data_IF_081160546637
#
_entry.id   IF_081160546637
#
_cell.length_a   1.000
_cell.length_b   1.000
_cell.length_c   1.000
_cell.angle_alpha   90.00
_cell.angle_beta   90.00
_cell.angle_gamma   90.00
#
_symmetry.space_group_name_H-M   'P 1'
#
loop_
_entity.id
_entity.type
_entity.pdbx_description
1 polymer ?
#
# COMPACT_ATOMS: atom_id res chain seq x y z
N UNK A 1 -2.17 36.63 31.51
CA UNK A 1 -1.75 35.40 30.37
C UNK A 1 -1.77 35.02 29.20
N UNK A 2 0.17 34.70 29.21
CA UNK A 2 0.79 34.94 27.93
C UNK A 2 0.26 33.09 27.21
N UNK A 3 -0.53 32.83 26.34
CA UNK A 3 -1.05 31.58 25.85
C UNK A 3 0.61 31.03 25.33
N UNK A 4 1.48 30.11 26.08
CA UNK A 4 2.28 29.84 25.12
C UNK A 4 1.92 28.11 24.81
N UNK A 5 2.66 28.41 23.18
CA UNK A 5 1.87 27.17 22.57
C UNK A 5 3.51 26.60 22.22
N UNK A 6 3.80 25.27 22.67
CA UNK A 6 4.84 24.74 21.96
C UNK A 6 4.52 24.03 20.48
N UNK A 7 5.14 24.30 19.34
CA UNK A 7 5.10 24.07 18.05
C UNK A 7 6.57 23.54 17.97
N UNK A 8 5.78 22.06 17.65
CA UNK A 8 7.40 21.37 16.77
C UNK A 8 7.72 22.32 15.55
N UNK A 9 8.57 22.92 15.17
CA UNK A 9 8.40 23.67 13.38
C UNK A 9 9.56 23.42 12.87
N UNK A 10 9.54 22.06 12.34
CA UNK A 10 11.00 21.56 11.38
C UNK A 10 11.37 23.15 10.36
N UNK A 11 12.47 23.43 10.75
CA UNK A 11 13.43 24.36 10.09
C UNK A 11 13.96 23.77 8.84
N UNK A 12 13.71 23.38 7.77
CA UNK A 12 14.75 22.92 6.36
C UNK A 12 15.86 24.20 6.70
N UNK A 13 16.94 24.01 6.53
CA UNK A 13 17.87 24.95 6.44
C UNK A 13 18.45 25.19 4.68
N UNK A 14 18.04 26.54 4.35
CA UNK A 14 18.61 26.87 3.04
C UNK A 14 20.13 26.55 3.18
N UNK A 15 20.75 25.70 1.99
CA UNK A 15 21.84 25.69 1.85
C UNK A 15 22.69 25.09 2.85
N UNK A 16 22.71 23.92 3.41
CA UNK A 16 24.20 23.03 3.55
C UNK A 16 23.69 21.55 3.92
N UNK A 17 24.99 21.07 2.99
CA UNK A 17 24.66 19.46 3.15
C UNK A 17 24.83 18.71 4.36
N UNK A 18 24.44 19.17 5.64
CA UNK A 18 25.07 18.45 6.90
C UNK A 18 24.07 18.66 7.92
N UNK A 19 23.06 17.68 8.35
CA UNK A 19 22.24 17.10 10.07
C UNK A 19 21.11 17.84 9.52
N UNK A 20 20.32 17.04 9.44
CA UNK A 20 18.62 17.04 10.04
C UNK A 20 18.72 17.23 12.16
N UNK A 21 18.44 18.22 11.96
CA UNK A 21 17.93 18.69 13.51
C UNK A 21 16.73 19.01 13.87
N UNK A 22 16.08 18.20 14.64
CA UNK A 22 14.82 18.63 14.74
C UNK A 22 15.14 20.21 15.93
N UNK A 23 14.94 21.42 15.87
CA UNK A 23 15.10 21.91 16.66
C UNK A 23 13.40 22.91 17.47
N UNK A 24 13.48 22.32 18.19
CA UNK A 24 12.22 22.88 19.35
C UNK A 24 12.36 24.43 19.16
N UNK A 25 11.29 25.48 18.90
CA UNK A 25 11.39 26.55 19.07
C UNK A 25 10.28 27.07 19.71
N UNK A 26 10.35 28.38 20.70
CA UNK A 26 8.98 28.79 21.67
C UNK A 26 8.25 29.89 20.55
N UNK A 27 7.40 29.55 20.80
CA UNK A 27 6.59 30.78 20.10
C UNK A 27 5.57 31.38 21.01
N UNK A 28 5.49 32.58 20.74
CA UNK A 28 4.54 33.13 21.71
C UNK A 28 3.78 34.38 20.53
N UNK A 29 2.64 34.73 21.14
CA UNK A 29 1.71 35.58 20.54
C UNK A 29 1.65 37.06 21.17
N UNK A 30 1.91 37.87 20.53
CA UNK A 30 2.03 39.11 21.10
C UNK A 30 0.91 40.38 21.15
N UNK A 31 0.32 39.80 19.95
CA UNK A 31 -1.13 40.48 20.01
C UNK A 31 -1.92 40.09 18.58
N UNK A 32 -3.13 40.06 18.69
CA UNK A 32 -3.78 40.08 17.41
C UNK A 32 -2.73 39.06 16.12
N UNK A 33 -2.05 38.98 15.01
CA UNK A 33 -1.94 38.57 14.09
C UNK A 33 0.02 38.46 14.02
N UNK A 34 0.41 39.01 15.24
CA UNK A 34 1.77 39.30 15.88
C UNK A 34 2.44 37.92 16.46
N UNK A 35 3.27 37.28 15.66
CA UNK A 35 3.82 35.87 16.51
C UNK A 35 5.66 36.48 16.70
N UNK A 36 6.26 35.85 17.99
CA UNK A 36 7.28 36.29 17.91
C UNK A 36 8.31 34.72 18.02
N UNK A 37 9.11 34.11 17.49
CA UNK A 37 9.76 32.94 17.49
C UNK A 37 11.52 33.29 18.21
N UNK A 38 11.62 32.14 19.40
CA UNK A 38 12.23 32.30 19.96
C UNK A 38 13.48 31.22 19.31
N UNK A 39 14.77 31.34 18.77
CA UNK A 39 15.36 30.19 18.18
C UNK A 39 16.43 29.71 19.48
N UNK A 40 16.93 28.66 19.46
CA UNK A 40 17.62 27.76 20.14
C UNK A 40 19.25 28.44 20.25
N UNK A 41 19.56 29.22 19.88
CA UNK A 41 20.84 30.12 19.48
C UNK A 41 20.15 31.43 20.53
N UNK A 42 19.36 31.58 21.04
CA UNK A 42 18.64 32.79 21.51
C UNK A 42 18.36 34.05 20.82
N UNK A 43 18.36 33.87 19.13
CA UNK A 43 17.76 35.34 18.46
C UNK A 43 16.15 35.10 18.26
N UNK A 44 15.75 36.31 18.51
CA UNK A 44 14.20 36.34 18.47
C UNK A 44 14.10 36.85 17.12
N UNK A 45 12.90 35.64 16.58
CA UNK A 45 12.27 36.43 14.89
C UNK A 45 10.75 36.77 15.31
N UNK A 46 10.32 38.04 14.10
CA UNK A 46 9.28 38.08 14.63
C UNK A 46 8.40 38.07 13.06
N UNK A 47 7.42 37.21 13.30
CA UNK A 47 6.24 36.80 12.27
C UNK A 47 4.97 37.80 12.46
N UNK A 48 4.33 37.83 11.17
CA UNK A 48 2.79 38.59 10.93
C UNK A 48 1.99 37.56 9.88
N UNK A 49 0.91 36.72 10.64
CA UNK A 49 0.08 36.67 9.57
C UNK A 49 -1.12 37.21 9.05
N UNK A 50 -1.01 37.10 7.55
CA UNK A 50 -1.83 37.52 6.85
C UNK A 50 -2.99 36.97 6.06
N UNK A 51 -3.60 36.76 5.76
CA UNK A 51 -4.44 36.19 4.34
C UNK A 51 -3.90 34.75 4.64
N UNK A 52 -3.68 33.95 5.73
CA UNK A 52 -3.80 32.72 4.98
C UNK A 52 -1.53 32.59 5.06
N UNK A 53 -0.73 33.79 5.05
CA UNK A 53 0.33 33.86 4.62
C UNK A 53 0.96 34.46 5.50
N UNK A 54 2.45 33.84 6.41
CA UNK A 54 3.27 34.01 7.35
C UNK A 54 4.59 34.96 6.65
N UNK A 55 4.66 36.31 7.34
CA UNK A 55 5.45 37.13 6.91
C UNK A 55 6.42 37.44 8.11
N UNK A 56 8.18 37.22 7.52
CA UNK A 56 8.80 37.39 8.37
C UNK A 56 9.20 39.23 8.84
N UNK A 57 8.85 39.91 9.68
CA UNK A 57 9.39 41.24 9.51
C UNK A 57 10.42 41.79 10.63
N UNK A 58 11.02 43.21 10.17
CA UNK A 58 11.79 43.52 11.19
C UNK A 58 11.52 44.17 12.62
N UNK A 59 11.82 44.24 13.57
CA UNK A 59 11.70 44.28 15.06
C UNK A 59 10.58 46.04 14.99
N UNK A 60 11.30 47.11 14.22
CA UNK A 60 11.24 48.38 14.53
C UNK A 60 10.10 48.91 13.53
N UNK A 61 9.08 48.27 12.06
CA UNK A 61 8.79 49.45 11.39
C UNK A 61 8.02 48.21 10.32
N UNK A 62 7.39 46.94 10.95
CA UNK A 62 6.22 46.07 9.89
C UNK A 62 7.13 45.75 8.67
N UNK A 63 8.19 46.28 7.80
CA UNK A 63 8.58 46.11 6.87
C UNK A 63 8.70 44.50 6.72
N UNK A 64 8.24 43.83 5.42
CA UNK A 64 8.39 42.34 5.16
C UNK A 64 9.97 42.51 4.70
N UNK A 65 10.60 40.93 5.51
CA UNK A 65 11.71 40.69 4.93
C UNK A 65 11.76 39.24 3.89
N UNK A 66 10.67 38.77 4.06
CA UNK A 66 10.86 37.60 3.79
C UNK A 66 9.33 37.14 3.36
N UNK A 67 8.51 36.75 2.70
CA UNK A 67 7.53 35.83 2.55
C UNK A 67 7.57 34.23 2.84
N UNK A 68 6.83 34.08 3.26
CA UNK A 68 6.65 31.92 3.67
C UNK A 68 5.82 32.02 3.02
N UNK A 69 5.25 31.77 2.11
CA UNK A 69 3.82 30.69 1.72
C UNK A 69 3.96 29.38 2.55
N UNK A 70 3.23 29.06 3.99
CA UNK A 70 3.01 27.88 4.43
C UNK A 70 2.81 27.17 2.56
N UNK A 71 3.14 25.93 2.83
CA UNK A 71 2.73 25.10 1.93
C UNK A 71 1.59 24.33 1.85
N UNK A 72 0.91 24.30 2.87
CA UNK A 72 -0.53 23.63 3.14
C UNK A 72 -1.59 24.46 3.39
N UNK A 73 -1.89 25.46 2.79
CA UNK A 73 -3.19 26.12 2.79
C UNK A 73 -4.03 25.80 2.04
N UNK A 74 -3.83 25.12 0.33
CA UNK A 74 -4.64 24.39 -0.11
C UNK A 74 -5.37 22.87 -0.13
N UNK A 75 -5.09 22.45 1.22
CA UNK A 75 -5.06 21.16 1.06
C UNK A 75 -6.42 20.42 1.70
N UNK A 76 -7.64 20.82 1.42
CA UNK A 76 -9.24 20.14 1.94
C UNK A 76 -9.25 19.12 0.49
N UNK A 77 -8.72 19.64 -0.72
CA UNK A 77 -8.62 18.36 -1.78
C UNK A 77 -7.87 17.63 -1.56
N UNK A 78 -8.67 16.44 -1.56
CA UNK A 78 -7.99 14.72 -1.64
C UNK A 78 -7.38 14.70 -3.03
N UNK A 79 -6.17 15.07 -2.66
CA UNK A 79 -4.79 15.30 -3.91
C UNK A 79 -4.78 13.42 -3.62
N UNK A 80 -5.08 12.82 -5.13
CA UNK A 80 -4.72 11.31 -5.04
C UNK A 80 -3.16 11.62 -5.15
N UNK A 81 -2.03 10.66 -5.18
CA UNK A 81 -1.13 10.56 -5.38
C UNK A 81 -0.56 9.79 -6.61
N UNK A 82 0.64 10.31 -6.84
CA UNK A 82 1.20 9.49 -8.41
C UNK A 82 1.16 7.76 -8.04
N UNK A 83 1.41 7.49 -7.42
CA UNK A 83 1.38 6.31 -6.88
C UNK A 83 -0.21 5.73 -6.88
N UNK A 84 -1.00 6.24 -6.28
CA UNK A 84 -2.39 6.07 -6.85
C UNK A 84 -3.37 6.13 -7.78
N UNK A 85 -2.92 7.17 -8.82
CA UNK A 85 -3.02 7.20 -9.73
C UNK A 85 -3.15 6.66 -10.97
N UNK A 86 -1.79 5.68 -10.53
CA UNK A 86 -1.16 4.72 -11.75
C UNK A 86 -0.96 3.20 -11.28
N UNK A 87 -1.43 3.22 -10.02
CA UNK A 87 -2.44 1.81 -9.57
C UNK A 87 -3.54 1.82 -10.22
N UNK A 88 -4.16 2.81 -10.20
CA UNK A 88 -6.16 2.65 -10.58
C UNK A 88 -5.95 2.59 -12.15
N UNK A 89 -4.90 3.10 -12.86
CA UNK A 89 -4.40 3.07 -14.19
C UNK A 89 -4.79 1.94 -14.81
N UNK A 90 -3.32 1.49 -14.45
CA UNK A 90 -3.06 0.06 -14.52
C UNK A 90 -3.73 -1.31 -14.14
N UNK A 91 -4.70 -0.90 -12.91
CA UNK A 91 -5.62 -1.71 -12.83
C UNK A 91 -6.86 -1.46 -13.88
N UNK A 92 -7.40 -0.76 -14.42
CA UNK A 92 -8.03 -0.18 -15.48
C UNK A 92 -7.47 -0.82 -16.78
N UNK A 93 -6.54 -1.02 -17.34
CA UNK A 93 -5.44 -1.54 -18.17
C UNK A 93 -5.78 -3.40 -17.93
N UNK A 94 -5.17 -3.50 -16.59
CA UNK A 94 -6.12 -5.38 -16.45
C UNK A 94 -7.30 -5.51 -16.46
N UNK A 95 -8.24 -4.83 -15.78
CA UNK A 95 -9.58 -5.40 -16.18
C UNK A 95 -10.12 -4.99 -17.80
N UNK A 96 -10.15 -4.10 -18.38
CA UNK A 96 -10.41 -4.00 -20.14
C UNK A 96 -9.40 -5.26 -20.68
N UNK A 97 -8.03 -5.77 -20.45
CA UNK A 97 -7.21 -6.76 -21.29
C UNK A 97 -8.05 -8.24 -20.56
N UNK A 98 -8.73 -8.31 -19.52
CA UNK A 98 -8.72 -9.31 -18.88
C UNK A 98 -10.69 -10.02 -19.15
N UNK A 99 -11.37 -8.77 -19.80
CA UNK A 99 -12.28 -9.09 -20.44
C UNK A 99 -12.12 -9.40 -21.57
N UNK A 100 -11.54 -9.09 -22.42
CA UNK A 100 -10.94 -9.68 -23.60
C UNK A 100 -10.24 -11.12 -23.63
N UNK A 101 -9.72 -11.02 -22.47
CA UNK A 101 -9.31 -12.78 -22.03
C UNK A 101 -10.57 -13.87 -21.78
N UNK A 102 -11.98 -13.13 -21.23
CA UNK A 102 -13.33 -13.50 -20.37
C UNK A 102 -13.81 -14.11 -22.04
N UNK A 103 -14.24 -12.89 -23.16
CA UNK A 103 -14.68 -13.18 -24.45
C UNK A 103 -13.90 -14.18 -25.27
N UNK A 104 -12.16 -14.09 -25.52
CA UNK A 104 -11.67 -14.60 -26.35
C UNK A 104 -11.25 -15.97 -25.74
N UNK A 105 -11.03 -16.38 -24.67
CA UNK A 105 -10.33 -17.39 -24.28
C UNK A 105 -8.90 -17.35 -24.63
N UNK A 106 -8.23 -16.46 -24.01
CA UNK A 106 -6.62 -16.45 -24.26
C UNK A 106 -5.59 -17.04 -23.70
N UNK A 107 -4.68 -17.66 -24.04
CA UNK A 107 -3.79 -18.75 -23.92
C UNK A 107 -3.22 -17.70 -22.52
N UNK A 108 -2.84 -19.23 -21.31
CA UNK A 108 -1.95 -18.63 -20.33
C UNK A 108 -0.84 -18.09 -20.46
N UNK A 109 -0.24 -17.91 -21.88
CA UNK A 109 1.42 -17.53 -21.41
C UNK A 109 0.93 -16.14 -22.02
N UNK A 110 -0.27 -15.37 -22.93
CA UNK A 110 -0.06 -13.99 -23.40
C UNK A 110 -0.44 -13.59 -22.39
N UNK A 111 -1.31 -14.21 -21.53
CA UNK A 111 -1.93 -13.27 -19.92
C UNK A 111 -1.09 -13.06 -19.33
N UNK A 112 0.57 -14.28 -18.53
CA UNK A 112 1.46 -13.91 -18.38
C UNK A 112 2.61 -12.90 -18.78
N UNK A 113 2.65 -12.52 -20.10
CA UNK A 113 3.63 -11.32 -20.62
C UNK A 113 2.61 -9.94 -20.73
N UNK A 114 1.49 -10.21 -20.55
CA UNK A 114 0.51 -9.24 -20.56
C UNK A 114 1.00 -8.81 -19.30
N UNK A 115 0.60 -9.59 -18.30
CA UNK A 115 0.39 -9.15 -16.54
C UNK A 115 2.03 -8.68 -16.34
N UNK A 116 2.95 -9.63 -17.02
CA UNK A 116 4.51 -8.52 -16.86
C UNK A 116 4.46 -7.09 -17.07
N UNK A 117 3.86 -6.72 -18.83
CA UNK A 117 3.95 -5.83 -19.31
C UNK A 117 3.41 -4.40 -18.47
N UNK A 118 2.28 -4.68 -17.53
CA UNK A 118 1.66 -3.92 -16.37
C UNK A 118 2.38 -3.69 -15.07
N UNK A 119 3.18 -4.75 -14.86
CA UNK A 119 4.01 -4.55 -13.79
C UNK A 119 5.38 -3.38 -13.92
N UNK A 120 5.72 -3.63 -15.53
CA UNK A 120 6.97 -2.78 -16.01
C UNK A 120 6.76 -1.88 -16.24
N UNK A 121 5.00 -1.43 -16.48
CA UNK A 121 4.73 -0.05 -16.68
C UNK A 121 4.52 0.87 -15.60
N UNK A 122 3.95 -0.03 -14.13
CA UNK A 122 3.84 0.66 -12.83
C UNK A 122 5.80 1.25 -12.68
N UNK A 123 6.19 0.29 -12.74
CA UNK A 123 7.40 0.53 -12.28
C UNK A 123 8.02 1.21 -13.12
N UNK A 124 7.75 1.93 -14.34
CA UNK A 124 8.35 2.85 -15.14
C UNK A 124 8.05 4.40 -14.45
N UNK A 125 6.26 4.09 -14.11
CA UNK A 125 5.34 5.36 -14.27
C UNK A 125 5.44 5.66 -12.61
N UNK A 126 6.24 4.90 -11.36
CA UNK A 126 5.71 5.36 -10.27
C UNK A 126 7.32 4.74 -9.49
N UNK A 127 8.75 4.10 -10.44
CA UNK A 127 9.81 3.50 -9.73
C UNK A 127 9.72 2.78 -8.53
N UNK A 128 8.76 2.24 -8.12
CA UNK A 128 8.48 1.33 -7.02
C UNK A 128 9.01 -0.09 -7.58
N UNK A 129 9.30 -0.90 -7.09
CA UNK A 129 9.97 -1.96 -7.03
C UNK A 129 10.32 -2.61 -6.17
N UNK A 130 10.84 -4.16 -5.47
CA UNK A 130 11.80 -4.56 -4.87
C UNK A 130 12.59 -4.19 -4.46
N UNK A 131 13.54 -3.87 -3.66
CA UNK A 131 15.04 -3.40 -3.90
C UNK A 131 15.45 -4.35 -2.85
N UNK A 132 15.19 -4.30 -1.77
CA UNK A 132 15.69 -5.60 -0.89
C UNK A 132 14.31 -6.43 -0.23
N UNK A 133 14.76 -7.62 0.25
CA UNK A 133 13.79 -8.44 0.78
C UNK A 133 13.92 -8.97 1.94
N UNK A 134 14.59 -7.80 3.09
CA UNK A 134 14.79 -7.79 4.25
C UNK A 134 15.37 -9.15 4.85
N UNK A 135 15.84 -8.73 5.99
CA UNK A 135 16.76 -10.54 6.61
C UNK A 135 15.77 -11.49 7.00
N UNK A 136 15.87 -12.38 5.77
CA UNK A 136 14.27 -13.85 6.03
C UNK A 136 15.19 -14.67 6.86
N UNK A 137 16.58 -14.46 6.55
CA UNK A 137 17.69 -15.78 7.33
C UNK A 137 18.41 -15.87 8.36
N UNK A 138 18.49 -14.18 9.07
CA UNK A 138 19.38 -13.67 9.73
C UNK A 138 20.74 -13.44 9.39
N UNK A 139 20.49 -13.13 8.28
CA UNK A 139 22.16 -13.10 7.66
C UNK A 139 21.89 -11.56 6.99
N UNK A 140 21.06 -10.70 7.41
CA UNK A 140 21.59 -9.67 6.92
C UNK A 140 20.54 -8.68 5.57
N UNK A 141 20.26 -7.74 5.86
CA UNK A 141 19.23 -7.44 4.66
C UNK A 141 19.96 -7.77 3.30
N UNK A 142 19.08 -7.78 2.56
CA UNK A 142 19.49 -8.69 0.92
C UNK A 142 19.28 -7.61 -0.06
N UNK A 143 20.02 -6.89 -0.51
CA UNK A 143 19.99 -5.67 -1.66
C UNK A 143 19.79 -6.89 -3.20
N UNK A 144 18.71 -6.45 -3.90
CA UNK A 144 18.52 -7.37 -5.74
C UNK A 144 19.62 -6.92 -6.48
N UNK A 145 19.96 -5.28 -6.46
CA UNK A 145 20.61 -4.61 -7.21
C UNK A 145 19.95 -4.70 -8.51
N UNK A 146 20.89 -5.08 -9.84
CA UNK A 146 20.20 -5.36 -11.20
C UNK A 146 19.04 -6.33 -11.20
N UNK A 147 18.94 -7.34 -10.12
CA UNK A 147 17.20 -8.19 -10.01
C UNK A 147 16.61 -7.51 -9.34
N UNK A 148 16.30 -6.41 -9.27
CA UNK A 148 15.26 -5.73 -8.71
C UNK A 148 13.81 -5.61 -9.17
N UNK A 149 13.66 -5.21 -10.77
CA UNK A 149 12.91 -5.27 -11.90
C UNK A 149 12.81 -6.43 -12.21
N UNK A 150 13.34 -7.38 -12.51
CA UNK A 150 13.02 -9.07 -13.03
C UNK A 150 12.60 -9.58 -11.81
N UNK A 151 12.79 -9.72 -10.70
CA UNK A 151 12.29 -9.88 -9.24
C UNK A 151 10.80 -9.59 -9.17
N UNK A 152 10.65 -8.01 -9.17
CA UNK A 152 9.38 -7.73 -8.76
C UNK A 152 7.98 -8.31 -9.64
N UNK A 153 8.60 -8.20 -11.11
CA UNK A 153 7.99 -9.04 -12.36
C UNK A 153 7.31 -10.32 -11.43
N UNK A 154 8.38 -11.01 -11.64
CA UNK A 154 8.13 -12.41 -10.60
C UNK A 154 6.45 -12.27 -9.63
N UNK A 155 7.58 -11.78 -8.72
CA UNK A 155 6.81 -11.59 -6.99
C UNK A 155 5.52 -11.16 -7.22
N UNK A 156 5.05 -9.95 -8.17
CA UNK A 156 3.96 -9.53 -8.93
C UNK A 156 2.78 -10.17 -9.26
N UNK A 157 3.41 -10.53 -10.45
CA UNK A 157 2.58 -11.43 -11.56
C UNK A 157 2.40 -13.15 -10.77
N UNK A 158 3.00 -13.27 -9.91
CA UNK A 158 2.62 -14.62 -9.15
C UNK A 158 1.63 -14.29 -7.93
N UNK A 159 1.91 -13.71 -7.43
CA UNK A 159 0.65 -13.29 -6.58
C UNK A 159 -0.69 -12.89 -7.22
N UNK A 160 -0.28 -11.96 -8.70
CA UNK A 160 -2.25 -12.02 -9.31
C UNK A 160 -2.13 -13.62 -9.41
N UNK A 161 -1.51 -14.30 -9.86
CA UNK A 161 -2.12 -15.84 -10.37
C UNK A 161 -2.29 -16.40 -8.75
N UNK A 162 -1.64 -16.05 -7.92
CA UNK A 162 -1.86 -16.73 -6.57
C UNK A 162 -3.17 -16.26 -5.96
N UNK A 163 -3.67 -15.04 -6.65
CA UNK A 163 -5.18 -14.80 -6.38
C UNK A 163 -6.07 -15.16 -6.81
N UNK A 164 -6.25 -15.33 -8.41
CA UNK A 164 -6.66 -15.81 -9.12
C UNK A 164 -6.87 -17.24 -8.71
N UNK A 165 -6.31 -18.04 -8.24
CA UNK A 165 -6.43 -19.72 -8.10
C UNK A 165 -7.00 -19.63 -7.22
N UNK A 166 -6.86 -18.94 -5.68
CA UNK A 166 -7.46 -19.14 -4.38
C UNK A 166 -9.00 -18.55 -4.39
N UNK A 167 -9.84 -17.74 -5.43
CA UNK A 167 -10.91 -17.55 -5.85
C UNK A 167 -11.67 -18.59 -6.05
N UNK A 168 -11.70 -19.10 -5.06
CA UNK A 168 -12.67 -21.08 -5.22
C UNK A 168 -13.78 -20.46 -3.96
N UNK A 169 -14.11 -19.67 -3.27
CA UNK A 169 -15.11 -19.18 -2.28
C UNK A 169 -15.67 -17.60 -2.50
N UNK A 170 -16.54 -17.74 -1.67
CA UNK A 170 -17.18 -16.18 -1.60
C UNK A 170 -16.47 -15.30 -0.79
N UNK A 171 -15.78 -14.24 -0.51
CA UNK A 171 -15.53 -13.52 -0.03
C UNK A 171 -13.83 -13.66 0.27
N UNK A 172 -13.14 -14.87 -0.09
CA UNK A 172 -11.96 -14.48 0.18
C UNK A 172 -11.04 -14.13 -0.34
N UNK A 173 -10.84 -14.05 -1.66
CA UNK A 173 -9.85 -13.67 -2.26
C UNK A 173 -10.12 -11.58 -2.03
N UNK A 174 -10.93 -11.26 -1.43
CA UNK A 174 -11.78 -10.07 -0.94
C UNK A 174 -10.89 -9.75 -0.18
N UNK A 175 -11.00 -10.92 1.01
CA UNK A 175 -10.88 -10.82 2.52
C UNK A 175 -9.13 -11.05 2.49
N UNK A 176 -8.63 -11.52 1.90
CA UNK A 176 -6.78 -11.36 1.50
C UNK A 176 -6.38 -9.90 0.92
N UNK A 177 -7.28 -9.73 0.38
CA UNK A 177 -6.66 -8.34 -0.30
C UNK A 177 -7.05 -7.28 0.89
N UNK A 178 -8.63 -7.24 1.18
CA UNK A 178 -8.87 -6.53 2.62
C UNK A 178 -7.88 -6.20 3.82
N UNK A 179 -7.06 -7.38 4.11
CA UNK A 179 -6.43 -7.68 5.21
C UNK A 179 -5.23 -6.65 5.31
N UNK A 180 -4.59 -7.44 4.30
CA UNK A 180 -2.59 -6.45 3.55
C UNK A 180 -3.13 -4.87 3.92
N UNK A 181 -4.25 -4.55 2.99
CA UNK A 181 -4.22 -2.99 3.01
C UNK A 181 -4.88 -2.56 4.24
N UNK A 182 -5.79 -2.78 4.79
CA UNK A 182 -6.12 -2.40 6.26
C UNK A 182 -4.83 -2.18 7.46
N UNK A 183 -4.07 -3.33 7.15
CA UNK A 183 -2.74 -3.23 7.87
C UNK A 183 -2.04 -2.76 7.82
N UNK A 184 -1.52 -1.97 6.32
CA UNK A 184 -0.56 -0.81 6.05
C UNK A 184 -1.37 0.18 6.20
N UNK A 185 -2.58 0.31 6.46
CA UNK A 185 -3.72 1.79 6.40
C UNK A 185 -3.58 1.96 7.70
N UNK A 186 -3.32 0.80 8.85
CA UNK A 186 -3.04 1.26 10.50
C UNK A 186 -1.58 1.21 11.05
N UNK A 187 -0.80 0.39 10.63
CA UNK A 187 0.53 0.45 10.83
C UNK A 187 1.65 0.77 9.84
N UNK A 188 1.55 1.30 8.79
CA UNK A 188 2.08 2.54 8.09
C UNK A 188 1.52 3.65 7.80
N UNK A 189 1.71 4.56 7.06
CA UNK A 189 1.70 5.98 6.48
C UNK A 189 0.56 5.77 6.19
N UNK A 190 -0.73 6.74 6.56
CA UNK A 190 -2.26 6.66 6.15
C UNK A 190 -2.15 7.69 4.94
N UNK A 191 -3.09 6.77 3.94
CA UNK A 191 -2.92 7.60 2.70
C UNK A 191 -4.18 7.58 2.27
N UNK A 192 -5.00 8.83 2.23
CA UNK A 192 -6.42 8.85 1.18
C UNK A 192 -6.73 7.83 0.20
N UNK A 193 -5.88 8.22 -0.82
CA UNK A 193 -5.79 6.45 -1.69
C UNK A 193 -6.37 5.06 -1.14
N UNK A 194 -5.94 5.10 -0.70
CA UNK A 194 -5.92 3.29 0.29
C UNK A 194 -7.65 3.62 0.74
N UNK A 195 -8.44 4.54 1.34
CA UNK A 195 -9.72 4.46 1.38
C UNK A 195 -10.52 4.07 -0.07
N UNK A 196 -10.01 4.34 -1.31
CA UNK A 196 -10.98 4.07 -2.71
C UNK A 196 -10.68 2.48 -2.45
N UNK A 197 -9.75 1.79 -2.43
CA UNK A 197 -9.85 -0.04 -2.19
C UNK A 197 -10.52 -0.44 -1.12
N UNK A 198 -10.26 0.09 0.12
CA UNK A 198 -11.04 -0.45 1.01
C UNK A 198 -12.70 -0.43 0.94
N UNK A 199 -12.84 0.45 0.09
CA UNK A 199 -14.44 1.08 -0.09
C UNK A 199 -14.76 0.29 -1.00
N UNK A 200 -14.67 0.16 -1.71
CA UNK A 200 -15.07 -1.16 -2.87
C UNK A 200 -14.80 -1.91 -2.36
N UNK A 201 -13.52 -2.91 -1.92
CA UNK A 201 -13.46 -4.33 -1.39
C UNK A 201 -14.56 -4.81 -0.52
N UNK A 202 -15.08 -3.58 0.15
CA UNK A 202 -15.91 -3.62 1.55
C UNK A 202 -17.46 -3.76 1.03
N UNK A 203 -17.69 -2.89 -0.23
CA UNK A 203 -18.76 -2.80 -1.16
C UNK A 203 -19.17 -4.10 -1.55
N UNK A 204 -17.96 -4.41 -2.80
CA UNK A 204 -17.91 -6.11 -3.19
C UNK A 204 -18.36 -6.99 -2.19
N UNK A 205 -17.64 -7.47 -1.01
CA UNK A 205 -18.10 -8.09 0.10
C UNK A 205 -19.12 -8.17 0.61
N UNK A 206 -20.14 -6.97 0.51
CA UNK A 206 -21.35 -6.73 1.20
C UNK A 206 -22.29 -7.64 -0.08
N UNK A 207 -22.54 -7.71 -1.04
CA UNK A 207 -22.85 -8.22 -2.19
C UNK A 207 -22.38 -9.60 -2.40
N UNK A 208 -21.00 -9.92 -2.46
CA UNK A 208 -20.79 -11.54 -2.50
C UNK A 208 -20.94 -12.32 -1.77
N UNK A 209 -21.16 -11.71 -0.12
CA UNK A 209 -20.99 -13.07 0.87
C UNK A 209 -23.15 -12.59 1.41
N UNK A 210 -23.39 -12.15 0.14
CA UNK A 210 -24.83 -11.90 0.03
C UNK A 210 -26.16 -11.04 1.24
N UNK A 211 -25.31 -10.18 2.16
CA UNK A 211 -26.05 -9.35 2.95
C UNK A 211 -27.23 -8.40 2.17
N UNK A 212 -26.96 -8.08 1.26
CA UNK A 212 -27.57 -7.36 0.23
C UNK A 212 -28.97 -8.22 -0.15
N UNK A 213 -28.89 -9.40 -0.09
CA UNK A 213 -29.70 -10.34 -0.33
C UNK A 213 -28.79 -11.86 -1.34
N UNK A 214 -29.49 -12.58 -1.45
CA UNK A 214 -28.71 -13.69 -1.76
C UNK A 214 -28.86 -13.97 -3.46
N UNK A 215 -30.44 -13.25 -3.99
CA UNK A 215 -30.48 -12.83 -5.52
C UNK A 215 -29.57 -11.80 -5.88
N UNK A 216 -29.02 -11.43 -5.32
CA UNK A 216 -28.03 -9.95 -5.62
C UNK A 216 -26.84 -10.42 -5.59
N UNK A 217 -26.21 -11.23 -5.33
CA UNK A 217 -24.74 -11.72 -4.99
C UNK A 217 -23.88 -11.41 -6.36
N UNK A 218 -22.67 -11.46 -6.64
CA UNK A 218 -21.78 -11.00 -7.71
C UNK A 218 -20.92 -11.55 -7.09
N UNK A 219 -20.13 -12.23 -8.29
CA UNK A 219 -18.65 -12.54 -8.31
C UNK A 219 -17.79 -11.91 -8.89
N UNK A 220 -16.72 -11.84 -8.09
CA UNK A 220 -15.05 -10.91 -8.71
C UNK A 220 -14.42 -11.75 -9.76
N UNK A 221 -14.26 -12.72 -10.49
CA UNK A 221 -14.06 -13.42 -11.82
C UNK A 221 -12.59 -13.43 -11.86
N UNK A 222 -12.14 -13.67 -12.94
CA UNK A 222 -10.42 -13.44 -13.18
C UNK A 222 -9.95 -12.23 -13.37
N UNK A 223 -10.31 -11.25 -13.73
CA UNK A 223 -10.44 -9.92 -13.78
C UNK A 223 -10.22 -8.94 -12.42
N UNK A 224 -11.46 -9.42 -11.61
CA UNK A 224 -11.13 -8.39 -10.35
C UNK A 224 -10.23 -9.55 -9.08
N UNK A 225 -10.13 -10.93 -8.96
CA UNK A 225 -8.77 -11.47 -8.45
C UNK A 225 -7.20 -11.07 -8.86
N UNK A 226 -7.28 -10.49 -10.34
CA UNK A 226 -5.66 -10.10 -11.04
C UNK A 226 -5.88 -8.86 -10.44
N UNK A 227 -6.83 -7.85 -10.46
CA UNK A 227 -6.66 -6.31 -10.03
C UNK A 227 -6.00 -6.91 -8.62
N UNK A 228 -7.29 -7.28 -7.64
CA UNK A 228 -6.30 -7.27 -5.91
C UNK A 228 -5.23 -7.84 -6.33
N UNK A 229 -4.92 -9.00 -6.67
CA UNK A 229 -3.80 -9.38 -6.58
C UNK A 229 -2.43 -8.35 -6.81
N UNK A 230 -2.53 -7.26 -7.95
CA UNK A 230 -1.88 -6.16 -8.46
C UNK A 230 -2.00 -5.41 -7.99
N UNK A 231 -3.10 -5.12 -7.03
CA UNK A 231 -3.33 -3.56 -5.99
C UNK A 231 -2.14 -3.96 -4.33
N UNK A 232 -2.53 -5.31 -4.22
CA UNK A 232 -2.18 -5.61 -2.62
C UNK A 232 -0.94 -5.75 -3.14
N UNK A 233 0.30 -6.43 -4.18
CA UNK A 233 1.27 -6.26 -4.39
C UNK A 233 2.03 -5.01 -4.54
N UNK A 234 1.41 -3.82 -5.38
CA UNK A 234 2.14 -2.77 -5.32
C UNK A 234 1.97 -2.28 -4.07
N UNK A 235 0.87 -2.13 -3.21
CA UNK A 235 0.87 -1.49 -1.72
C UNK A 235 1.83 -2.29 -0.68
N UNK A 236 2.07 -3.42 -1.11
CA UNK A 236 3.19 -4.04 0.18
C UNK A 236 3.84 -3.76 -0.18
N UNK A 237 5.06 -3.24 -1.71
CA UNK A 237 6.00 -3.04 -2.32
C UNK A 237 6.34 -1.26 -1.81
N UNK A 238 4.92 -0.40 -2.14
CA UNK A 238 5.08 1.05 -1.49
C UNK A 238 5.65 1.19 -0.34
N UNK A 239 4.89 0.48 0.69
CA UNK A 239 4.75 0.59 2.31
C UNK A 239 6.17 -0.20 2.56
N UNK A 240 6.90 -1.14 2.01
CA UNK A 240 8.16 -1.48 2.52
C UNK A 240 9.34 -1.61 1.83
N UNK A 241 9.30 -0.31 0.58
CA UNK A 241 10.69 -0.65 0.13
C UNK A 241 11.38 0.94 0.17
N UNK A 242 10.59 2.22 0.80
CA UNK A 242 11.06 3.31 0.63
C UNK A 242 11.50 3.58 2.31
N UNK A 243 12.88 3.87 2.44
CA UNK A 243 13.30 3.95 3.33
C UNK A 243 13.50 5.34 3.79
N UNK A 244 12.91 6.27 3.19
CA UNK A 244 12.83 7.97 3.73
C UNK A 244 11.42 7.90 4.40
N UNK A 245 10.51 7.17 4.40
CA UNK A 245 9.84 7.42 5.53
C UNK A 245 9.43 6.79 6.95
N UNK A 246 9.64 7.34 7.85
CA UNK A 246 9.71 7.02 9.20
C UNK A 246 8.27 6.09 9.81
N UNK A 247 7.70 5.17 8.63
CA UNK A 247 6.55 4.68 8.91
C UNK A 247 6.51 3.15 7.98
N UNK A 248 7.38 2.78 7.91
CA UNK A 248 7.50 1.54 7.11
C UNK A 248 7.38 0.10 8.00
N UNK A 249 6.52 -0.36 7.15
CA UNK A 249 6.36 -2.15 7.02
C UNK A 249 8.03 -2.75 6.69
N UNK A 250 8.29 -3.57 7.45
CA UNK A 250 9.58 -4.34 6.84
C UNK A 250 9.26 -5.09 6.05
N UNK A 251 10.02 -5.16 4.67
CA UNK A 251 9.94 -5.75 3.71
C UNK A 251 9.96 -7.33 4.49
N UNK A 252 10.38 -7.74 5.43
CA UNK A 252 9.03 -9.32 5.69
C UNK A 252 8.51 -9.52 6.16
N UNK A 253 7.89 -8.70 6.73
CA UNK A 253 6.19 -8.05 6.95
C UNK A 253 5.37 -7.95 5.84
N UNK A 254 6.29 -7.09 4.81
CA UNK A 254 5.04 -7.69 3.70
C UNK A 254 4.66 -8.92 3.16
N UNK A 255 5.46 -9.81 3.31
CA UNK A 255 6.02 -11.01 2.40
C UNK A 255 4.86 -11.71 3.68
N UNK A 256 4.65 -11.38 4.73
CA UNK A 256 3.68 -12.01 5.70
C UNK A 256 2.28 -11.63 5.44
N UNK A 257 1.99 -10.52 4.98
CA UNK A 257 0.97 -9.79 4.62
C UNK A 257 0.17 -10.67 3.60
N UNK A 258 1.27 -11.39 2.62
CA UNK A 258 0.43 -12.30 1.42
C UNK A 258 0.65 -13.58 1.50
N UNK A 259 1.33 -14.12 2.37
CA UNK A 259 2.10 -15.32 2.87
C UNK A 259 0.60 -16.41 2.70
N UNK A 260 -0.46 -16.73 3.27
CA UNK A 260 -1.86 -17.59 2.75
C UNK A 260 -1.97 -18.09 1.42
N UNK A 261 -2.20 -16.58 0.45
CA UNK A 261 -2.77 -16.84 -0.73
C UNK A 261 -0.96 -17.48 -1.62
N UNK A 262 -0.12 -16.60 -1.20
CA UNK A 262 1.27 -17.26 -1.89
C UNK A 262 1.40 -18.96 -0.98
N UNK A 263 1.76 -18.98 -0.46
CA UNK A 263 2.30 -20.48 0.46
C UNK A 263 1.00 -21.39 -0.46
N UNK A 264 -0.43 -20.74 -0.09
CA UNK A 264 -0.91 -22.15 -0.93
C UNK A 264 -0.98 -22.38 -2.07
N UNK A 265 -0.54 -21.31 -3.14
CA UNK A 265 0.20 -21.14 -4.38
C UNK A 265 1.35 -21.65 -4.61
N UNK A 266 1.96 -22.01 -4.10
CA UNK A 266 3.19 -22.83 -4.37
C UNK A 266 3.12 -23.65 -3.87
N UNK A 267 2.83 -24.17 -3.06
CA UNK A 267 2.61 -25.77 -2.59
C UNK A 267 1.86 -26.50 -3.22
N UNK A 268 0.90 -25.65 -3.89
CA UNK A 268 -0.45 -26.71 -5.16
C UNK A 268 0.78 -26.86 -6.21
N UNK A 269 1.46 -25.87 -6.60
CA UNK A 269 2.66 -25.82 -7.43
C UNK A 269 3.79 -26.73 -7.48
N UNK A 270 4.30 -27.01 -6.26
CA UNK A 270 5.32 -28.04 -5.94
C UNK A 270 4.76 -29.56 -5.63
N UNK A 271 3.97 -29.61 -5.32
CA UNK A 271 2.75 -31.01 -5.20
C UNK A 271 2.42 -31.37 -6.76
N UNK A 272 2.07 -30.13 -7.59
CA UNK A 272 1.87 -30.75 -9.49
C UNK A 272 3.10 -31.37 -9.78
N UNK A 273 4.30 -30.51 -9.56
CA UNK A 273 5.49 -30.88 -10.45
C UNK A 273 6.35 -31.99 -9.76
N UNK A 274 6.05 -32.37 -7.97
CA UNK A 274 6.48 -33.59 -8.08
C UNK A 274 5.95 -35.15 -8.52
N UNK A 275 4.66 -34.40 -8.63
CA UNK A 275 3.63 -35.77 -8.91
C UNK A 275 3.89 -35.75 -11.19
N UNK A 276 4.81 -35.49 -11.74
CA UNK A 276 5.19 -35.23 -13.48
C UNK A 276 3.55 -34.15 -13.87
N UNK A 277 2.90 -33.42 -13.33
CA UNK A 277 1.40 -32.79 -13.87
C UNK A 277 1.68 -31.71 -14.39
N UNK A 278 1.28 -30.70 -15.09
CA UNK A 278 1.39 -29.17 -15.23
C UNK A 278 0.90 -28.80 -14.35
N UNK A 279 2.18 -27.74 -13.97
CA UNK A 279 1.75 -26.83 -12.98
C UNK A 279 0.65 -25.98 -12.89
N UNK A 280 0.23 -25.32 -13.92
CA UNK A 280 -0.89 -24.20 -14.61
C UNK A 280 -2.38 -25.29 -14.72
N UNK A 281 -2.43 -26.75 -14.15
CA UNK A 281 -3.76 -27.02 -14.82
C UNK A 281 -4.54 -26.86 -13.83
N UNK A 282 -5.85 -26.96 -14.23
CA UNK A 282 -7.33 -26.53 -13.43
C UNK A 282 -7.31 -27.83 -12.47
N UNK A 283 -7.68 -27.47 -11.03
CA UNK A 283 -7.48 -28.61 -9.92
C UNK A 283 -8.46 -28.07 -9.05
N UNK A 284 -8.71 -29.20 -8.57
CA UNK A 284 -9.54 -29.12 -6.70
C UNK A 284 -8.16 -29.39 -5.32
N UNK A 285 -7.13 -28.70 -5.51
CA UNK A 285 -5.68 -29.06 -4.47
C UNK A 285 -5.32 -28.29 -3.78
N UNK A 286 -6.30 -26.88 -3.90
CA UNK A 286 -5.87 -25.85 -3.06
C UNK A 286 -6.85 -25.99 -1.57
N UNK A 287 -6.38 -25.26 -0.17
CA UNK A 287 -6.30 -25.28 0.83
C UNK A 287 -7.88 -25.72 1.42
N UNK A 288 -8.57 -24.00 0.41
CA UNK A 288 -10.23 -24.32 1.00
C UNK A 288 -10.80 -25.44 0.06
N UNK A 289 -10.21 -25.70 -0.60
CA UNK A 289 -11.37 -27.17 -1.08
C UNK A 289 -11.34 -28.76 -0.16
N UNK A 290 -9.53 -28.81 0.04
CA UNK A 290 -9.60 -29.90 1.40
C UNK A 290 -10.16 -29.53 2.60
N UNK A 291 -10.27 -28.08 2.77
CA UNK A 291 -11.35 -28.05 3.85
C UNK A 291 -12.97 -28.18 3.55
N UNK A 292 -13.09 -27.36 2.60
CA UNK A 292 -14.51 -28.11 1.89
C UNK A 292 -14.54 -30.09 2.07
N UNK A 293 -13.70 -30.24 1.17
CA UNK A 293 -13.67 -32.14 1.12
C UNK A 293 -14.04 -32.83 2.42
N UNK A 294 -13.32 -32.36 3.84
CA UNK A 294 -13.52 -32.87 5.16
C UNK A 294 -14.64 -32.15 6.12
N UNK A 295 -15.59 -31.47 4.85
CA UNK A 295 -16.66 -31.09 5.75
C UNK A 295 -16.92 -29.98 6.39
N UNK A 296 -16.01 -28.65 6.24
CA UNK A 296 -16.06 -27.20 6.73
C UNK A 296 -16.67 -26.75 5.72
N UNK A 297 -17.63 -26.05 7.01
CA UNK A 297 -18.57 -25.29 5.66
C UNK A 297 -17.85 -23.92 5.17
N UNK A 298 -18.12 -23.19 4.17
CA UNK A 298 -17.91 -22.60 3.39
C UNK A 298 -17.46 -20.69 4.55
N UNK A 299 -18.80 -20.73 5.30
CA UNK A 299 -18.39 -19.36 6.09
C UNK A 299 -17.36 -19.69 7.01
N UNK A 300 -16.72 -21.21 7.63
CA UNK A 300 -16.08 -21.55 8.53
C UNK A 300 -14.74 -21.38 7.92
N UNK A 301 -14.80 -21.47 6.67
CA UNK A 301 -13.36 -21.99 5.81
C UNK A 301 -12.86 -20.13 5.96
N UNK A 302 -13.55 -19.41 5.75
CA UNK A 302 -13.69 -17.95 5.01
C UNK A 302 -12.85 -17.26 6.53
N UNK A 303 -13.68 -17.26 7.92
CA UNK A 303 -13.40 -17.28 8.95
C UNK A 303 -11.76 -17.63 9.55
N UNK A 304 -11.65 -19.37 9.06
CA UNK A 304 -10.50 -19.55 9.41
C UNK A 304 -8.99 -18.79 8.69
N UNK A 305 -9.62 -18.45 7.58
CA UNK A 305 -8.44 -17.73 6.32
C UNK A 305 -8.26 -16.48 6.76
N UNK A 306 -9.21 -15.69 7.11
CA UNK A 306 -8.89 -14.60 7.56
C UNK A 306 -8.31 -14.28 9.12
N UNK A 307 -8.60 -14.96 9.88
CA UNK A 307 -7.98 -15.06 11.17
C UNK A 307 -6.53 -15.47 11.55
N UNK A 308 -6.39 -16.59 10.43
CA UNK A 308 -4.66 -17.08 9.67
C UNK A 308 -4.09 -16.15 9.30
N UNK A 309 -4.92 -15.66 8.11
CA UNK A 309 -4.08 -14.08 7.46
C UNK A 309 -3.78 -13.00 8.27
N UNK A 310 -4.36 -12.58 9.25
CA UNK A 310 -4.52 -11.44 10.77
C UNK A 310 -3.04 -12.09 11.05
N UNK A 311 -3.41 -13.27 12.16
CA UNK A 311 -2.22 -13.95 12.57
C UNK A 311 -0.91 -13.90 12.20
N UNK A 312 -0.52 -14.24 10.43
CA UNK A 312 0.35 -14.07 10.10
C UNK A 312 1.11 -12.90 9.88
N UNK A 313 0.32 -11.74 9.27
CA UNK A 313 0.68 -10.31 9.41
C UNK A 313 1.07 -9.93 10.80
N UNK A 314 0.60 -10.17 12.24
CA UNK A 314 1.34 -9.68 13.44
C UNK A 314 2.22 -10.64 13.38
N UNK A 315 2.47 -11.83 13.48
CA UNK A 315 4.21 -12.68 13.53
C UNK A 315 5.08 -12.15 12.80
N UNK A 316 4.43 -11.83 11.79
CA UNK A 316 5.80 -11.06 10.48
C UNK A 316 5.85 -9.22 10.99
N UNK A 317 4.83 -8.81 11.93
CA UNK A 317 5.46 -7.43 12.60
C UNK A 317 6.19 -7.74 13.74
N UNK A 318 6.12 -8.09 14.31
CA UNK A 318 7.25 -8.25 15.51
C UNK A 318 8.11 -9.51 15.75
#
# INVERSE_FOLDING_TARGET
>A
DNDKWNLTVKIDPINDDSCQSETIVNIFQLSGNKFKVLLPDGKEKFYISENSKIYETSNDNNSIIQTFIPENTDQDRIKLDNFSISLYLCALFILVFMLFDDYFGIRALYRLIFQSLIVLLMITMTNEKILEVGDLFGLGDMNLGVFSVPFTIFCVVGLMNAFNMIDGLNGICASFALVPILFVTFFGNFSYGLLIPIGAIMGFLAYNLGYLGKKRRVFLGDSGSNILGFAVAFICIEYSQDINHASYINPVTALWLVSVPLLDCIVVLLSRLLKGMMPFRPGRDHLHHKLLDIGISPKKILLIFIFLSISLAFTGYY
#
